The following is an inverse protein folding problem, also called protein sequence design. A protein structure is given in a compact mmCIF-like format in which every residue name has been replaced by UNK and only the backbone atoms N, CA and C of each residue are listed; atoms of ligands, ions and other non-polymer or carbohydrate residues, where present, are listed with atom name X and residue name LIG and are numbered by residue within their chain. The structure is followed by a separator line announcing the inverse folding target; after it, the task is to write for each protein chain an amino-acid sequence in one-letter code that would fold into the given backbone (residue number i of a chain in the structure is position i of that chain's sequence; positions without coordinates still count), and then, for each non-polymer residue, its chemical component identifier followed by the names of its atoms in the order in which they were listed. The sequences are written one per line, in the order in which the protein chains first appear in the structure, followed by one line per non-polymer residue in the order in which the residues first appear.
data_IF_883854583525
#
_entry.id   IF_883854583525
#
_cell.length_a   1.000
_cell.length_b   1.000
_cell.length_c   1.000
_cell.angle_alpha   90.00
_cell.angle_beta   90.00
_cell.angle_gamma   90.00
#
_symmetry.space_group_name_H-M   'P 1'
#
loop_
_entity.id
_entity.type
_entity.pdbx_description
1 polymer ?
#
# COMPACT_ATOMS: atom_id res chain seq x y z
N UNK A 1 -12.13 -9.36 37.51
CA UNK A 1 -12.56 -9.52 39.37
C UNK A 1 -11.71 -10.76 39.07
N UNK A 2 -11.96 -12.23 38.71
CA UNK A 2 -11.41 -13.08 39.57
C UNK A 2 -10.98 -14.22 38.02
N UNK A 3 -10.40 -15.06 38.00
CA UNK A 3 -9.70 -15.97 37.33
C UNK A 3 -9.63 -17.18 38.07
N UNK A 4 -10.26 -18.13 37.67
CA UNK A 4 -10.40 -19.73 38.33
C UNK A 4 -9.74 -20.48 37.36
N UNK A 5 -8.45 -21.20 37.60
CA UNK A 5 -8.15 -22.09 36.33
C UNK A 5 -8.70 -23.65 37.26
N UNK A 6 -9.16 -24.01 35.96
CA UNK A 6 -9.37 -25.63 36.05
C UNK A 6 -8.21 -26.77 36.61
N UNK A 7 -8.20 -27.86 37.48
CA UNK A 7 -7.55 -28.84 37.62
C UNK A 7 -7.74 -30.07 37.34
N UNK A 8 -7.05 -31.19 37.35
CA UNK A 8 -7.64 -32.52 37.25
C UNK A 8 -8.10 -32.85 38.36
N UNK A 9 -7.96 -34.32 38.45
CA UNK A 9 -8.74 -35.35 39.92
C UNK A 9 -6.86 -35.52 40.55
N UNK A 10 -6.21 -35.39 40.20
CA UNK A 10 -4.48 -35.73 41.03
C UNK A 10 -4.09 -34.03 41.25
N UNK A 11 -5.01 -33.09 40.95
CA UNK A 11 -4.91 -31.68 41.26
C UNK A 11 -3.70 -30.52 40.21
N UNK A 12 -3.33 -31.51 39.06
CA UNK A 12 -2.30 -30.93 37.88
C UNK A 12 -3.26 -30.04 37.44
N UNK A 13 -2.89 -28.77 37.24
CA UNK A 13 -3.47 -27.82 36.47
C UNK A 13 -4.10 -27.74 35.10
N UNK A 14 -5.25 -27.92 34.65
CA UNK A 14 -5.49 -28.13 33.17
C UNK A 14 -5.13 -26.20 32.44
N UNK A 15 -5.66 -26.52 30.96
CA UNK A 15 -5.41 -25.33 30.02
C UNK A 15 -6.79 -24.39 30.18
N UNK A 16 -7.87 -24.99 31.01
CA UNK A 16 -8.80 -24.33 31.08
C UNK A 16 -9.61 -23.57 32.36
N UNK A 17 -10.12 -22.78 32.30
CA UNK A 17 -10.72 -22.21 33.92
C UNK A 17 -11.99 -21.10 33.12
N UNK A 18 -11.99 -20.49 34.24
CA UNK A 18 -12.86 -19.10 34.40
C UNK A 18 -12.72 -18.06 34.33
N UNK A 19 -12.73 -17.20 33.60
CA UNK A 19 -13.03 -15.80 33.77
C UNK A 19 -14.16 -14.63 34.25
N UNK A 20 -13.69 -14.01 35.44
CA UNK A 20 -15.15 -12.91 35.60
C UNK A 20 -14.84 -12.02 35.78
N UNK A 21 -15.16 -11.04 34.84
CA UNK A 21 -14.66 -9.46 34.41
C UNK A 21 -15.16 -8.61 35.16
N UNK A 22 -14.27 -7.63 35.49
CA UNK A 22 -14.78 -6.49 36.52
C UNK A 22 -15.77 -5.55 35.43
N UNK A 23 -16.76 -5.66 35.98
CA UNK A 23 -17.88 -4.60 34.72
C UNK A 23 -18.83 -3.36 36.00
N UNK A 24 -18.57 -2.49 35.62
CA UNK A 24 -19.52 -1.53 36.46
C UNK A 24 -20.95 -1.91 36.08
N UNK A 25 -21.87 -0.93 37.01
CA UNK A 25 -23.29 -1.70 37.43
C UNK A 25 -24.02 -1.40 35.80
N UNK A 26 -24.74 -2.54 35.56
CA UNK A 26 -25.60 -2.25 34.09
C UNK A 26 -24.91 -2.52 33.30
N UNK A 27 -23.23 -2.81 32.62
CA UNK A 27 -22.36 -3.17 31.72
C UNK A 27 -22.74 -4.47 31.49
N UNK A 28 -22.75 -4.77 30.17
CA UNK A 28 -22.42 -6.61 29.51
C UNK A 28 -21.72 -6.43 29.24
N UNK A 29 -20.47 -7.54 29.05
CA UNK A 29 -19.44 -8.33 28.94
C UNK A 29 -19.27 -8.39 27.64
N UNK A 30 -18.93 -7.37 26.57
CA UNK A 30 -18.45 -7.40 24.91
C UNK A 30 -18.19 -8.86 24.89
N UNK A 31 -18.13 -10.17 25.05
CA UNK A 31 -17.47 -11.15 24.74
C UNK A 31 -18.97 -11.91 24.03
N UNK A 32 -18.33 -13.34 23.44
CA UNK A 32 -19.13 -14.05 22.82
C UNK A 32 -18.21 -15.72 22.84
N UNK A 33 -19.48 -16.86 22.93
CA UNK A 33 -18.63 -17.85 22.66
C UNK A 33 -18.07 -17.78 20.81
N UNK A 34 -17.00 -18.50 21.16
CA UNK A 34 -15.59 -18.70 20.15
C UNK A 34 -15.23 -17.55 19.89
N UNK A 35 -15.16 -16.40 20.65
CA UNK A 35 -14.29 -15.33 20.33
C UNK A 35 -12.49 -16.13 20.72
N UNK A 36 -11.79 -14.95 19.64
CA UNK A 36 -10.51 -15.64 20.16
C UNK A 36 -9.63 -14.33 20.72
N UNK A 37 -9.20 -14.67 21.57
CA UNK A 37 -8.48 -13.27 23.07
C UNK A 37 -6.93 -13.57 22.66
N UNK A 38 -6.46 -12.63 22.69
CA UNK A 38 -5.19 -11.80 23.20
C UNK A 38 -5.17 -11.17 24.24
N UNK A 39 -4.59 -11.19 25.56
CA UNK A 39 -4.16 -10.88 26.91
C UNK A 39 -2.77 -10.63 26.98
N UNK A 40 -2.70 -9.61 27.93
CA UNK A 40 -1.36 -9.79 28.74
C UNK A 40 -1.71 -9.08 30.29
N UNK A 41 -0.92 -9.54 31.31
CA UNK A 41 -0.69 -9.17 32.60
C UNK A 41 1.00 -9.01 32.97
N UNK A 42 1.19 -8.87 33.94
CA UNK A 42 2.08 -8.72 34.77
C UNK A 42 2.52 -9.01 36.15
N UNK A 43 3.14 -10.34 35.83
CA UNK A 43 3.49 -11.33 36.83
C UNK A 43 4.12 -11.02 37.68
N UNK A 44 4.14 -10.51 38.85
CA UNK A 44 5.37 -9.99 40.22
C UNK A 44 5.93 -11.32 40.66
N UNK A 45 4.87 -12.53 40.83
CA UNK A 45 5.48 -13.77 41.85
C UNK A 45 5.77 -15.12 41.07
N UNK A 46 5.73 -14.98 39.88
CA UNK A 46 6.51 -16.02 38.79
C UNK A 46 7.95 -15.67 39.22
N UNK A 47 8.70 -17.04 40.02
CA UNK A 47 9.97 -16.85 39.95
C UNK A 47 11.22 -16.55 38.71
N UNK A 48 10.68 -16.55 37.48
CA UNK A 48 11.21 -16.72 36.23
C UNK A 48 11.45 -14.69 35.71
N UNK A 49 10.46 -14.30 36.49
CA UNK A 49 10.26 -12.62 35.97
C UNK A 49 11.38 -11.84 36.27
N UNK A 50 12.05 -12.47 36.97
CA UNK A 50 13.74 -11.57 36.95
C UNK A 50 15.02 -11.96 35.66
N UNK A 51 14.78 -13.32 35.68
CA UNK A 51 15.84 -13.50 34.42
C UNK A 51 15.45 -13.81 33.02
N UNK A 52 15.61 -12.60 32.34
CA UNK A 52 15.77 -12.06 30.73
C UNK A 52 16.33 -13.70 29.98
N UNK A 53 16.81 -14.48 30.81
CA UNK A 53 17.84 -15.53 30.67
C UNK A 53 16.78 -16.88 30.69
N UNK A 54 15.57 -16.69 31.56
CA UNK A 54 14.15 -17.87 31.34
C UNK A 54 13.26 -17.84 30.34
N UNK A 55 13.93 -16.62 29.53
CA UNK A 55 12.89 -16.62 28.06
C UNK A 55 13.86 -17.65 27.28
N UNK A 56 13.05 -18.75 27.63
CA UNK A 56 13.47 -19.69 26.32
C UNK A 56 12.92 -19.80 25.54
N UNK A 57 12.71 -19.46 24.07
CA UNK A 57 12.36 -19.06 22.86
C UNK A 57 11.70 -20.35 21.91
N UNK A 58 12.70 -21.27 22.65
CA UNK A 58 12.20 -22.74 22.34
C UNK A 58 10.69 -22.90 22.63
N UNK A 59 10.93 -22.55 23.97
CA UNK A 59 9.25 -22.98 24.65
C UNK A 59 8.36 -22.02 24.11
N UNK A 60 8.11 -20.75 23.36
CA UNK A 60 7.39 -19.76 23.20
C UNK A 60 6.84 -19.26 24.08
N UNK A 61 7.32 -18.94 25.23
CA UNK A 61 7.06 -18.58 26.29
C UNK A 61 7.48 -16.70 26.22
N UNK A 62 6.69 -15.52 26.14
CA UNK A 62 6.75 -14.46 26.02
C UNK A 62 6.06 -13.96 27.25
N UNK A 63 7.27 -13.88 28.04
CA UNK A 63 7.92 -13.32 29.16
C UNK A 63 8.51 -12.48 28.84
N UNK A 64 8.66 -11.13 28.99
CA UNK A 64 9.46 -10.14 28.80
C UNK A 64 9.54 -9.04 30.41
N UNK A 65 10.41 -9.35 31.54
CA UNK A 65 10.76 -8.46 32.13
C UNK A 65 8.97 -8.19 33.16
N UNK A 66 8.61 -9.34 33.37
CA UNK A 66 7.55 -10.32 34.34
C UNK A 66 6.14 -9.45 33.04
N UNK A 67 6.09 -9.62 32.11
CA UNK A 67 4.95 -9.27 31.23
C UNK A 67 4.72 -10.74 30.47
N UNK A 68 3.37 -11.17 30.58
CA UNK A 68 3.21 -12.23 29.82
C UNK A 68 1.89 -11.98 29.46
N UNK A 69 1.97 -12.62 27.44
CA UNK A 69 1.36 -12.19 27.08
C UNK A 69 0.41 -13.92 26.29
N UNK A 70 -0.90 -13.97 27.01
CA UNK A 70 -1.76 -15.48 26.48
C UNK A 70 -2.80 -15.14 25.52
N UNK A 71 -3.16 -16.60 25.15
CA UNK A 71 -3.79 -16.38 24.07
C UNK A 71 -4.92 -17.48 24.26
N UNK A 72 -6.24 -17.12 24.39
CA UNK A 72 -7.10 -18.27 24.74
C UNK A 72 -8.70 -17.77 23.87
N UNK A 73 -9.43 -19.30 23.66
CA UNK A 73 -11.23 -18.97 23.37
C UNK A 73 -11.88 -19.21 23.99
N UNK A 74 -13.03 -18.61 24.26
CA UNK A 74 -13.90 -18.83 25.03
C UNK A 74 -15.17 -19.38 24.70
N UNK A 75 -15.45 -20.62 25.28
CA UNK A 75 -15.92 -21.64 25.40
C UNK A 75 -17.06 -21.62 25.76
N UNK A 76 -17.62 -20.86 27.01
CA UNK A 76 -19.01 -20.71 26.91
C UNK A 76 -19.39 -19.30 27.79
N UNK A 77 -20.54 -19.31 27.97
CA UNK A 77 -20.75 -18.09 28.86
C UNK A 77 -21.67 -18.52 29.85
N UNK A 78 -21.41 -18.18 30.68
CA UNK A 78 -21.82 -18.80 32.37
C UNK A 78 -23.17 -18.42 32.74
N UNK A 79 -23.00 -17.11 32.61
CA UNK A 79 -24.26 -15.85 32.61
C UNK A 79 -24.57 -15.51 31.78
N UNK A 80 -25.89 -15.91 30.97
CA UNK A 80 -26.73 -15.04 30.37
C UNK A 80 -27.57 -13.96 30.40
N UNK A 81 -27.14 -12.62 29.71
CA UNK A 81 -27.73 -11.09 29.93
C UNK A 81 -26.70 -10.14 30.48
N UNK A 82 -25.43 -11.18 31.33
CA UNK A 82 -24.33 -9.70 31.63
C UNK A 82 -23.04 -10.24 30.75
N UNK A 83 -23.07 -11.62 30.14
CA UNK A 83 -21.90 -11.84 29.83
C UNK A 83 -20.80 -11.93 30.76
N UNK A 84 -21.18 -11.61 32.06
CA UNK A 84 -19.63 -11.09 32.87
C UNK A 84 -18.67 -12.39 33.24
N UNK A 85 -19.22 -13.75 33.06
CA UNK A 85 -18.62 -14.81 33.40
C UNK A 85 -18.56 -15.97 32.73
N UNK A 86 -17.42 -15.87 32.31
CA UNK A 86 -17.06 -17.27 30.81
C UNK A 86 -16.05 -18.10 31.48
N UNK A 87 -16.45 -19.49 30.04
CA UNK A 87 -15.29 -20.24 30.33
C UNK A 87 -14.39 -19.46 29.35
N UNK A 88 -12.55 -20.13 29.35
CA UNK A 88 -11.64 -20.20 28.43
C UNK A 88 -11.36 -21.51 28.13
N UNK A 89 -10.35 -21.49 27.26
CA UNK A 89 -9.56 -22.50 27.09
C UNK A 89 -8.58 -22.18 26.38
N UNK A 90 -6.70 -22.63 26.83
CA UNK A 90 -5.72 -21.98 26.41
C UNK A 90 -5.46 -21.91 24.84
N UNK A 91 -4.90 -21.77 24.62
CA UNK A 91 -3.76 -22.09 22.85
C UNK A 91 -3.57 -23.15 22.75
N UNK A 92 -3.58 -24.22 22.32
CA UNK A 92 -3.15 -26.27 21.68
C UNK A 92 -1.85 -25.68 22.29
N UNK A 93 -0.99 -27.03 22.82
CA UNK A 93 0.52 -27.08 22.57
C UNK A 93 0.79 -27.17 21.36
N UNK A 94 0.24 -27.63 20.46
CA UNK A 94 0.32 -28.33 18.66
C UNK A 94 0.55 -26.57 18.39
N UNK A 95 0.48 -25.45 18.72
CA UNK A 95 0.74 -24.36 18.38
C UNK A 95 2.20 -23.97 18.31
N UNK A 96 1.94 -22.54 17.59
CA UNK A 96 4.01 -22.28 17.80
C UNK A 96 4.73 -22.07 19.41
N UNK A 97 3.48 -21.72 20.23
CA UNK A 97 3.51 -21.29 21.70
C UNK A 97 3.42 -22.26 22.54
N UNK A 98 4.49 -22.97 23.13
CA UNK A 98 4.53 -24.31 23.57
C UNK A 98 3.60 -24.58 25.30
N UNK A 99 4.02 -22.90 25.77
CA UNK A 99 3.69 -22.44 27.09
C UNK A 99 2.88 -21.63 26.78
N UNK A 100 1.73 -21.80 26.92
CA UNK A 100 0.24 -20.77 27.41
C UNK A 100 0.03 -20.21 28.88
N UNK A 101 0.83 -19.27 29.41
CA UNK A 101 0.02 -18.98 31.14
C UNK A 101 -0.84 -18.74 31.34
N UNK A 102 -1.63 -19.28 32.31
CA UNK A 102 -3.07 -19.00 32.81
C UNK A 102 -3.08 -17.25 33.08
N UNK A 103 -4.20 -16.71 32.63
CA UNK A 103 -4.64 -15.41 33.00
C UNK A 103 -4.89 -15.76 34.75
N UNK A 104 -4.44 -14.59 35.19
CA UNK A 104 -4.44 -13.84 36.42
C UNK A 104 -5.70 -12.80 36.36
N UNK A 105 -5.65 -11.97 37.63
CA UNK A 105 -6.15 -11.22 37.97
C UNK A 105 -5.50 -9.74 37.81
N UNK A 106 -6.11 -8.76 36.96
CA UNK A 106 -5.75 -8.14 36.14
C UNK A 106 -5.17 -7.99 35.10
N UNK A 107 -6.13 -9.04 34.07
CA UNK A 107 -5.80 -9.49 32.72
C UNK A 107 -6.14 -8.61 32.01
N UNK A 108 -5.16 -7.92 31.14
CA UNK A 108 -6.27 -6.93 29.60
C UNK A 108 -6.16 -7.66 28.33
N UNK A 109 -7.31 -7.67 28.17
CA UNK A 109 -7.46 -8.59 27.12
C UNK A 109 -8.70 -8.02 26.08
N UNK A 110 -8.05 -8.57 24.40
CA UNK A 110 -9.18 -8.19 23.35
C UNK A 110 -9.74 -9.43 22.75
N UNK A 111 -10.65 -9.56 22.41
CA UNK A 111 -11.41 -10.23 21.16
C UNK A 111 -10.83 -9.81 19.88
N UNK A 112 -9.81 -10.30 19.05
CA UNK A 112 -9.37 -10.31 17.78
C UNK A 112 -10.09 -10.92 16.45
N UNK A 113 -11.04 -11.81 16.91
CA UNK A 113 -11.28 -12.87 16.17
C UNK A 113 -12.74 -13.59 16.75
N UNK A 114 -13.07 -14.62 15.85
CA UNK A 114 -13.86 -15.63 16.29
C UNK A 114 -13.83 -16.84 15.52
N UNK A 115 -14.30 -18.02 15.95
CA UNK A 115 -13.94 -19.14 15.37
C UNK A 115 -15.02 -19.64 13.94
N UNK A 116 -16.46 -18.95 14.70
CA UNK A 116 -17.60 -19.31 14.16
C UNK A 116 -18.34 -18.03 13.91
N UNK A 117 -18.66 -17.33 14.42
CA UNK A 117 -19.31 -15.94 14.28
C UNK A 117 -18.91 -14.79 13.27
N UNK A 118 -19.72 -14.86 11.92
CA UNK A 118 -18.87 -14.22 10.82
C UNK A 118 -18.97 -12.69 11.67
N UNK A 119 -19.77 -12.41 12.47
CA UNK A 119 -19.67 -10.59 12.48
C UNK A 119 -18.79 -10.17 13.49
N UNK A 120 -18.33 -11.33 14.38
CA UNK A 120 -17.33 -11.11 14.97
C UNK A 120 -15.73 -11.03 14.92
N UNK A 121 -15.51 -12.02 13.50
CA UNK A 121 -14.14 -11.46 13.18
C UNK A 121 -13.42 -10.60 12.58
N UNK A 122 -13.55 -9.71 13.08
CA UNK A 122 -12.91 -8.38 13.20
C UNK A 122 -12.22 -7.91 13.91
N UNK A 123 -11.24 -7.08 13.09
CA UNK A 123 -10.55 -6.31 14.27
C UNK A 123 -9.46 -5.60 14.07
N UNK A 124 -8.77 -4.36 14.57
CA UNK A 124 -8.06 -3.37 13.86
C UNK A 124 -6.67 -3.19 15.58
N UNK A 125 -6.11 -2.79 14.56
CA UNK A 125 -4.43 -2.72 15.84
C UNK A 125 -3.63 -1.76 15.25
N UNK A 126 -3.17 -1.10 16.16
CA UNK A 126 -1.95 0.10 15.70
C UNK A 126 -0.56 -0.14 16.36
N UNK A 127 0.38 -0.27 15.48
CA UNK A 127 1.57 -0.18 15.91
C UNK A 127 2.71 0.90 15.74
N UNK A 128 3.75 1.21 16.35
CA UNK A 128 4.16 2.36 16.07
C UNK A 128 4.60 3.13 14.79
N UNK A 129 4.28 2.08 13.45
CA UNK A 129 4.97 2.47 11.91
C UNK A 129 3.41 2.10 11.36
N UNK A 130 2.59 1.22 11.75
CA UNK A 130 1.38 1.21 10.66
C UNK A 130 -0.08 0.69 11.49
N UNK A 131 -1.30 1.35 11.19
CA UNK A 131 -2.70 0.81 11.36
C UNK A 131 -3.09 0.06 10.77
N UNK A 132 -3.60 -1.48 10.86
CA UNK A 132 -4.23 -2.34 10.14
C UNK A 132 -5.65 -2.67 10.77
N UNK A 133 -6.73 -2.75 9.82
CA UNK A 133 -8.01 -3.26 10.17
C UNK A 133 -8.10 -4.70 9.63
N UNK A 134 -8.31 -5.89 9.93
CA UNK A 134 -8.73 -7.12 9.41
C UNK A 134 -9.94 -7.47 9.37
N UNK A 135 -10.52 -8.63 8.51
CA UNK A 135 -11.87 -8.98 8.11
C UNK A 135 -11.37 -11.34 8.02
N UNK A 136 -12.39 -11.35 8.73
CA UNK A 136 -12.61 -13.04 8.30
C UNK A 136 -11.43 -13.50 9.47
N UNK A 137 -11.38 -13.09 10.66
CA UNK A 137 -10.62 -13.58 11.36
C UNK A 137 -11.10 -15.37 12.14
N UNK A 138 -11.24 -16.00 11.70
CA UNK A 138 -11.40 -17.49 11.86
C UNK A 138 -10.61 -18.02 12.87
N UNK A 139 -9.25 -17.87 12.70
CA UNK A 139 -8.31 -18.85 13.45
C UNK A 139 -7.36 -18.04 14.39
N UNK A 140 -6.39 -18.91 15.23
CA UNK A 140 -5.67 -18.32 16.21
C UNK A 140 -4.29 -16.89 15.15
N UNK A 141 -4.08 -17.58 14.19
CA UNK A 141 -2.76 -16.83 13.29
C UNK A 141 -4.28 -16.12 12.07
N UNK A 142 -3.60 -14.95 11.56
CA UNK A 142 -4.12 -14.23 10.60
C UNK A 142 -3.35 -14.61 9.56
N UNK A 143 -4.10 -14.36 8.52
CA UNK A 143 -3.01 -14.40 7.10
C UNK A 143 -2.98 -13.04 6.17
N UNK A 144 -2.20 -12.90 5.32
CA UNK A 144 -2.09 -11.21 4.42
C UNK A 144 -3.62 -11.11 4.20
N UNK A 145 -4.43 -12.41 3.69
CA UNK A 145 -5.78 -11.95 2.94
C UNK A 145 -6.79 -11.84 3.57
N UNK A 146 -6.44 -11.51 4.72
CA UNK A 146 -7.39 -11.10 5.83
C UNK A 146 -7.44 -9.73 6.10
N UNK A 147 -6.40 -9.17 5.72
CA UNK A 147 -6.00 -7.28 5.63
C UNK A 147 -6.82 -6.91 4.50
N UNK A 148 -7.72 -6.09 5.51
CA UNK A 148 -9.11 -5.16 4.57
C UNK A 148 -8.53 -3.98 4.67
N UNK A 149 -7.61 -3.35 5.04
CA UNK A 149 -6.94 -2.13 5.55
C UNK A 149 -5.45 -1.63 5.89
N UNK A 150 -4.41 -1.17 5.24
CA UNK A 150 -3.71 -0.70 5.90
C UNK A 150 -2.92 0.63 6.05
N UNK A 151 -2.56 1.01 6.61
CA UNK A 151 -1.95 2.48 6.61
C UNK A 151 -0.75 2.91 7.26
N UNK A 152 0.42 3.56 6.80
CA UNK A 152 1.47 3.54 7.51
C UNK A 152 2.45 2.55 6.61
N UNK A 153 3.39 2.25 7.15
CA UNK A 153 4.73 1.08 6.42
C UNK A 153 4.00 0.28 6.15
N UNK A 154 3.67 -0.20 4.21
CA UNK A 154 3.55 -1.01 3.97
C UNK A 154 4.71 -2.45 3.63
N UNK A 155 6.11 -2.18 4.12
CA UNK A 155 6.60 -3.42 3.55
C UNK A 155 6.59 -4.68 4.39
N UNK A 156 5.90 -4.88 5.21
CA UNK A 156 5.37 -6.60 5.72
C UNK A 156 4.29 -7.04 4.84
N UNK A 157 3.70 -6.10 3.76
CA UNK A 157 2.29 -5.98 3.39
C UNK A 157 2.63 -6.67 1.79
N UNK A 158 3.13 -8.05 1.55
CA UNK A 158 3.38 -8.20 0.38
C UNK A 158 1.97 -8.98 -0.34
N UNK A 159 1.41 -8.26 -0.96
CA UNK A 159 0.03 -8.96 -1.98
C UNK A 159 -0.18 -8.82 -3.10
N UNK A 160 -0.62 -9.62 -3.86
CA UNK A 160 -0.28 -10.19 -5.35
C UNK A 160 1.14 -9.85 -6.03
N UNK A 161 2.10 -10.07 -5.13
CA UNK A 161 3.14 -9.90 -5.26
C UNK A 161 4.04 -8.76 -5.79
N UNK A 162 3.26 -7.39 -5.11
CA UNK A 162 3.44 -6.40 -5.52
C UNK A 162 4.74 -6.15 -4.60
N UNK A 163 5.56 -5.24 -4.62
CA UNK A 163 6.32 -4.71 -4.02
C UNK A 163 6.00 -3.10 -3.03
N UNK A 164 5.49 -3.31 -2.37
CA UNK A 164 4.59 -2.35 -1.48
C UNK A 164 5.55 -1.77 -0.26
N UNK A 165 6.69 -1.38 -0.76
CA UNK A 165 7.69 -0.43 0.14
C UNK A 165 7.08 0.79 0.51
N UNK A 166 7.55 1.55 1.89
CA UNK A 166 7.13 2.76 2.71
C UNK A 166 6.26 3.35 2.92
N UNK A 167 5.90 4.52 3.20
CA UNK A 167 4.73 4.61 4.24
C UNK A 167 3.63 5.37 3.14
N UNK A 168 2.94 4.66 2.93
CA UNK A 168 1.07 4.36 2.17
C UNK A 168 0.15 3.85 3.08
N UNK A 169 -0.90 3.72 1.79
CA UNK A 169 -2.52 3.31 2.17
C UNK A 169 -2.81 2.05 1.53
N UNK A 170 -2.79 0.58 2.10
CA UNK A 170 -3.42 -0.13 1.40
C UNK A 170 -4.87 -0.83 1.71
N UNK A 171 -5.91 -0.47 0.62
CA UNK A 171 -7.89 -1.00 0.71
C UNK A 171 -7.95 -1.13 -0.15
N UNK A 172 -9.03 -2.63 0.32
CA UNK A 172 -10.09 -3.49 -0.46
C UNK A 172 -10.73 -2.45 -1.16
N UNK A 173 -11.09 -1.60 -0.65
CA UNK A 173 -12.48 -0.23 -1.44
C UNK A 173 -12.32 0.88 -0.84
N UNK A 174 -12.24 2.11 -1.91
CA UNK A 174 -12.23 2.85 -1.45
C UNK A 174 -13.50 3.83 -2.39
N UNK A 175 -14.54 4.29 -0.95
CA UNK A 175 -15.62 5.27 -1.76
C UNK A 175 -15.31 6.74 -1.46
N UNK A 176 -15.06 7.82 -2.33
CA UNK A 176 -14.89 9.18 -2.40
C UNK A 176 -15.96 10.01 -3.22
N UNK A 177 -16.09 10.86 -2.38
CA UNK A 177 -17.18 12.33 -2.85
C UNK A 177 -16.28 13.15 -2.70
N UNK A 178 -16.03 13.90 -4.05
CA UNK A 178 -15.01 15.11 -4.34
C UNK A 178 -14.15 15.21 -5.37
N UNK A 179 -13.17 15.55 -5.21
CA UNK A 179 -12.26 15.66 -6.24
C UNK A 179 -10.99 14.82 -6.26
N UNK A 180 -10.53 13.86 -6.57
CA UNK A 180 -8.60 13.12 -6.45
C UNK A 180 -8.23 14.44 -7.26
N UNK A 181 -7.11 14.98 -6.39
CA UNK A 181 -5.48 15.71 -6.61
C UNK A 181 -4.56 14.86 -6.34
N UNK A 182 -4.08 13.99 -7.53
CA UNK A 182 -3.26 13.45 -7.95
C UNK A 182 -1.38 14.15 -7.84
N UNK A 183 -0.90 14.86 -6.89
CA UNK A 183 0.64 15.26 -6.96
C UNK A 183 1.17 14.11 -7.36
N UNK A 184 2.31 14.58 -8.45
CA UNK A 184 3.57 13.59 -8.87
C UNK A 184 4.61 14.61 -8.97
N UNK A 185 5.34 14.15 -7.53
CA UNK A 185 6.37 14.91 -7.59
C UNK A 185 7.49 14.86 -8.55
N UNK A 186 7.58 13.32 -8.48
CA UNK A 186 8.30 13.03 -9.57
C UNK A 186 8.25 12.46 -10.89
N UNK A 187 6.92 13.17 -11.11
CA UNK A 187 6.58 12.70 -12.41
C UNK A 187 7.64 12.78 -13.90
N UNK A 188 7.41 11.83 -14.90
CA UNK A 188 8.95 12.06 -16.02
C UNK A 188 8.32 13.75 -16.21
N UNK A 189 9.16 14.17 -17.08
CA UNK A 189 8.62 15.60 -18.23
C UNK A 189 8.74 15.01 -19.45
N UNK A 190 7.81 15.37 -20.19
CA UNK A 190 7.63 14.91 -21.49
C UNK A 190 7.14 15.87 -22.86
N UNK A 191 7.05 15.68 -23.91
CA UNK A 191 6.89 16.88 -25.12
C UNK A 191 5.67 15.89 -25.49
N UNK A 192 4.26 16.42 -26.06
CA UNK A 192 3.46 16.00 -26.60
C UNK A 192 3.26 17.11 -28.10
N UNK A 193 3.42 15.79 -29.09
CA UNK A 193 3.25 16.06 -30.58
C UNK A 193 2.10 16.11 -30.71
N UNK A 194 1.29 16.78 -31.30
CA UNK A 194 -0.29 17.32 -32.03
C UNK A 194 0.30 17.83 -33.52
N UNK A 195 0.16 16.98 -34.33
CA UNK A 195 0.08 17.00 -35.71
C UNK A 195 -1.03 17.50 -36.62
N UNK A 196 -2.16 17.34 -35.87
CA UNK A 196 -3.74 17.71 -36.47
C UNK A 196 -4.71 16.43 -37.06
N UNK A 197 -3.45 15.12 -36.91
CA UNK A 197 -3.96 13.95 -38.04
C UNK A 197 -2.81 12.90 -38.82
N UNK A 198 -3.22 12.76 -39.32
CA UNK A 198 -2.02 11.35 -39.56
C UNK A 198 -0.68 12.11 -39.87
N UNK A 199 0.24 11.28 -39.59
CA UNK A 199 1.79 11.79 -40.21
C UNK A 199 2.13 11.61 -40.75
N UNK A 200 1.35 12.18 -42.02
CA UNK A 200 1.78 12.02 -43.16
C UNK A 200 1.30 13.25 -43.99
N UNK A 201 2.19 13.41 -44.96
CA UNK A 201 1.98 15.14 -45.86
C UNK A 201 1.81 14.51 -47.16
N UNK A 202 0.97 14.33 -47.58
CA UNK A 202 0.94 14.42 -49.42
C UNK A 202 1.78 16.04 -50.21
N UNK A 203 2.05 15.70 -51.45
CA UNK A 203 2.71 16.69 -51.78
C UNK A 203 1.67 18.24 -52.33
N UNK A 204 2.28 19.02 -51.99
CA UNK A 204 1.11 20.28 -52.12
C UNK A 204 0.71 20.65 -50.71
N UNK A 205 0.83 19.79 -49.83
CA UNK A 205 -0.28 20.19 -48.51
C UNK A 205 1.02 20.59 -47.33
N UNK A 206 0.34 21.08 -46.45
CA UNK A 206 0.85 21.67 -45.37
C UNK A 206 0.32 21.21 -43.78
N UNK A 207 0.98 21.28 -42.76
CA UNK A 207 0.71 20.14 -41.80
C UNK A 207 1.58 21.01 -40.67
N UNK A 208 0.78 21.68 -39.71
CA UNK A 208 0.85 21.92 -38.37
C UNK A 208 1.49 21.34 -37.65
N UNK A 209 2.69 21.58 -36.90
CA UNK A 209 2.86 20.62 -35.61
C UNK A 209 3.06 21.52 -34.33
N UNK A 210 2.60 21.02 -33.11
CA UNK A 210 2.08 22.11 -32.40
C UNK A 210 2.74 21.23 -30.86
N UNK A 211 3.42 21.78 -30.07
CA UNK A 211 3.78 20.80 -29.05
C UNK A 211 3.70 21.79 -27.75
N UNK A 212 3.51 20.50 -26.92
CA UNK A 212 3.43 20.58 -25.37
C UNK A 212 3.95 20.42 -24.02
N UNK A 213 4.32 20.64 -23.43
CA UNK A 213 5.35 19.52 -22.07
C UNK A 213 4.37 19.78 -20.94
N UNK A 214 4.65 18.43 -20.38
CA UNK A 214 3.78 17.81 -19.27
C UNK A 214 4.40 17.43 -18.38
N UNK A 215 4.37 17.49 -16.74
CA UNK A 215 5.33 16.68 -16.31
C UNK A 215 4.02 16.07 -15.15
N UNK A 216 4.27 14.64 -15.44
CA UNK A 216 2.93 13.88 -15.47
C UNK A 216 1.44 14.16 -15.91
N UNK A 217 0.76 15.02 -15.40
CA UNK A 217 -0.37 15.55 -16.37
C UNK A 217 -0.57 17.10 -16.49
N UNK A 218 0.19 17.41 -15.59
CA UNK A 218 -0.12 19.24 -15.81
C UNK A 218 0.93 19.68 -16.56
N UNK A 219 0.27 20.53 -17.59
CA UNK A 219 0.95 20.90 -18.75
C UNK A 219 2.02 21.96 -18.03
N UNK A 220 3.40 22.10 -18.27
CA UNK A 220 4.27 22.89 -18.08
C UNK A 220 4.84 23.91 -19.19
N UNK A 221 4.02 24.32 -20.11
CA UNK A 221 4.37 24.44 -21.20
C UNK A 221 4.67 25.78 -21.47
N UNK A 222 4.44 26.46 -20.83
CA UNK A 222 4.52 28.11 -20.27
C UNK A 222 5.72 28.08 -19.31
N UNK A 223 6.41 27.01 -18.51
CA UNK A 223 7.78 27.20 -18.19
C UNK A 223 8.74 26.96 -19.13
N UNK A 224 8.92 26.66 -19.90
CA UNK A 224 10.07 26.30 -21.11
C UNK A 224 10.51 27.67 -21.43
N UNK A 225 11.94 27.69 -21.51
CA UNK A 225 13.03 28.97 -21.86
C UNK A 225 13.37 28.82 -23.26
N UNK A 226 13.45 28.11 -23.66
CA UNK A 226 14.14 27.32 -24.99
C UNK A 226 13.58 26.25 -25.73
N UNK A 227 13.51 26.54 -27.24
CA UNK A 227 12.61 25.36 -28.29
C UNK A 227 13.83 25.39 -28.61
N UNK A 228 13.64 24.29 -29.70
CA UNK A 228 14.65 23.52 -30.30
C UNK A 228 13.97 22.37 -31.36
N UNK A 229 13.95 22.61 -32.74
CA UNK A 229 13.71 21.57 -33.92
C UNK A 229 14.99 21.42 -34.72
N UNK A 230 15.32 20.17 -34.70
CA UNK A 230 16.33 19.49 -35.77
C UNK A 230 15.32 18.88 -36.79
N UNK A 231 15.57 18.60 -37.90
CA UNK A 231 15.61 17.91 -39.05
C UNK A 231 16.50 16.89 -39.33
N UNK A 232 16.16 15.71 -39.61
CA UNK A 232 16.80 14.82 -40.69
C UNK A 232 16.05 14.17 -41.61
N UNK A 233 15.93 14.73 -42.73
CA UNK A 233 15.63 13.94 -44.00
C UNK A 233 16.45 12.88 -45.14
N UNK A 234 17.79 12.62 -44.43
CA UNK A 234 19.20 11.96 -45.27
C UNK A 234 19.77 13.04 -45.96
N UNK A 235 19.33 13.89 -45.93
CA UNK A 235 20.21 14.72 -46.94
C UNK A 235 20.84 15.99 -45.80
N UNK A 236 22.32 15.83 -45.30
CA UNK A 236 22.91 16.53 -44.41
C UNK A 236 23.25 18.45 -44.49
N UNK A 237 23.42 18.34 -46.03
CA UNK A 237 23.87 19.73 -46.12
C UNK A 237 21.94 20.65 -46.38
N UNK A 238 21.38 20.15 -46.40
CA UNK A 238 19.51 20.45 -46.69
C UNK A 238 19.28 20.42 -45.64
N UNK A 239 19.68 19.30 -44.41
CA UNK A 239 19.22 19.72 -43.18
C UNK A 239 19.84 20.46 -42.55
N UNK A 240 21.34 20.85 -42.81
CA UNK A 240 21.61 22.26 -41.79
C UNK A 240 21.26 23.69 -42.42
N UNK A 241 20.91 23.88 -43.28
CA UNK A 241 20.11 24.68 -44.12
C UNK A 241 19.18 25.07 -43.40
N UNK A 242 18.19 24.09 -43.41
CA UNK A 242 16.91 23.57 -42.90
C UNK A 242 17.20 24.38 -41.11
N UNK A 243 18.33 23.58 -40.52
CA UNK A 243 17.93 23.78 -38.92
C UNK A 243 18.69 25.34 -38.69
N UNK A 244 19.35 25.48 -39.66
CA UNK A 244 20.01 27.61 -38.92
C UNK A 244 18.85 28.08 -40.16
N UNK A 245 17.38 27.93 -40.29
CA UNK A 245 16.81 28.76 -40.57
C UNK A 245 15.55 29.20 -39.37
N UNK A 246 15.58 27.42 -38.92
CA UNK A 246 14.36 27.39 -38.26
C UNK A 246 15.01 27.02 -36.10
N UNK A 247 16.03 28.16 -36.71
CA UNK A 247 16.71 28.25 -35.32
C UNK A 247 15.48 28.85 -33.95
N UNK A 248 14.60 29.85 -34.40
CA UNK A 248 13.75 30.72 -33.52
C UNK A 248 12.19 30.08 -33.64
N UNK A 249 12.53 28.13 -33.45
CA UNK A 249 11.21 27.49 -33.33
C UNK A 249 10.64 27.67 -31.79
N UNK A 250 9.35 28.25 -31.85
CA UNK A 250 8.39 28.40 -30.53
C UNK A 250 7.73 27.41 -29.79
N UNK A 251 7.86 25.98 -30.47
CA UNK A 251 7.34 25.13 -30.42
C UNK A 251 5.88 24.89 -31.27
N UNK A 252 5.68 25.47 -31.80
CA UNK A 252 4.59 25.32 -33.06
C UNK A 252 5.83 25.63 -34.56
N UNK A 253 5.07 25.01 -35.30
CA UNK A 253 5.82 25.29 -36.79
C UNK A 253 4.86 24.71 -38.19
N UNK A 254 4.12 25.27 -39.24
CA UNK A 254 3.73 24.52 -40.26
C UNK A 254 5.29 23.61 -40.93
N UNK A 255 5.04 22.80 -41.27
CA UNK A 255 5.40 21.93 -42.57
C UNK A 255 5.43 22.23 -43.95
N UNK A 256 5.61 22.20 -44.41
CA UNK A 256 5.29 22.04 -46.53
C UNK A 256 5.76 21.46 -46.97
N UNK A 257 5.54 20.50 -47.98
CA UNK A 257 5.59 19.46 -48.94
C UNK A 257 5.16 20.46 -50.19
N UNK A 258 5.89 21.12 -50.97
CA UNK A 258 5.95 21.88 -51.95
C UNK A 258 6.80 21.95 -53.09
N UNK A 259 6.16 22.56 -54.34
CA UNK A 259 7.85 22.18 -55.01
C UNK A 259 8.68 23.13 -54.87
N UNK A 260 8.07 24.52 -54.34
CA UNK A 260 9.02 25.68 -53.99
C UNK A 260 9.63 25.26 -52.57
N UNK A 261 9.32 24.61 -51.48
CA UNK A 261 9.52 24.53 -50.87
C UNK A 261 9.10 23.14 -49.97
N UNK A 262 9.89 22.64 -49.48
CA UNK A 262 9.74 21.16 -48.93
C UNK A 262 10.41 20.98 -47.69
N UNK A 263 10.02 20.98 -47.04
CA UNK A 263 10.22 20.78 -45.25
C UNK A 263 10.72 18.93 -45.02
N UNK A 264 10.00 18.10 -45.73
CA UNK A 264 10.49 16.95 -45.66
C UNK A 264 11.96 16.42 -46.65
N UNK A 265 12.24 17.59 -47.04
CA UNK A 265 14.07 17.27 -47.75
C UNK A 265 13.50 17.17 -49.03
N UNK A 266 14.86 17.33 -49.92
CA UNK A 266 14.79 17.51 -51.62
C UNK A 266 14.64 15.93 -52.48
N UNK A 267 14.10 14.64 -51.41
CA UNK A 267 13.65 13.67 -52.31
C UNK A 267 12.21 13.64 -52.62
N UNK A 268 12.29 13.62 -53.83
CA UNK A 268 11.08 14.23 -55.01
C UNK A 268 10.29 12.85 -55.64
N UNK A 269 10.38 11.93 -55.02
CA UNK A 269 10.03 10.95 -55.75
C UNK A 269 9.26 9.68 -55.41
N UNK A 270 9.65 9.36 -53.98
CA UNK A 270 9.43 8.04 -53.04
C UNK A 270 8.56 8.42 -51.40
N UNK A 271 8.10 7.65 -51.06
CA UNK A 271 7.76 7.88 -49.15
C UNK A 271 9.15 8.07 -49.06
N UNK A 272 9.21 9.16 -48.26
CA UNK A 272 10.17 9.45 -47.36
C UNK A 272 10.08 9.76 -45.87
N UNK A 273 10.69 8.93 -44.80
CA UNK A 273 10.45 9.33 -43.59
C UNK A 273 11.41 10.80 -43.46
N UNK A 274 10.86 11.74 -42.99
CA UNK A 274 11.66 12.73 -42.35
C UNK A 274 11.50 12.68 -40.92
N UNK A 275 12.59 12.87 -40.18
CA UNK A 275 12.54 12.55 -38.45
C UNK A 275 12.59 14.05 -37.94
N UNK A 276 12.04 14.42 -36.98
CA UNK A 276 12.06 15.61 -36.58
C UNK A 276 12.41 15.67 -34.99
N UNK A 277 13.62 15.91 -34.60
CA UNK A 277 13.27 16.10 -33.20
C UNK A 277 13.53 17.59 -32.66
N UNK A 278 12.01 17.40 -31.37
CA UNK A 278 11.90 18.36 -30.80
C UNK A 278 12.64 18.25 -29.09
N UNK A 279 13.30 19.47 -28.76
CA UNK A 279 13.80 19.56 -27.52
C UNK A 279 13.07 21.05 -26.56
N UNK A 280 12.88 20.63 -25.63
CA UNK A 280 11.97 21.73 -24.92
C UNK A 280 13.14 21.70 -23.48
N UNK A 281 13.53 22.65 -22.90
CA UNK A 281 14.22 22.89 -22.32
C UNK A 281 13.55 23.81 -21.31
N UNK A 282 13.77 23.69 -20.10
CA UNK A 282 13.74 24.73 -18.81
C UNK A 282 14.74 25.29 -17.89
N UNK A 283 14.98 25.80 -16.67
CA UNK A 283 15.48 26.09 -15.75
C UNK A 283 16.55 24.48 -14.97
N UNK A 284 15.44 23.74 -15.13
CA UNK A 284 15.48 22.48 -14.24
C UNK A 284 15.76 21.17 -14.88
N UNK A 285 15.46 21.01 -16.48
CA UNK A 285 15.61 19.85 -17.23
C UNK A 285 15.75 20.12 -18.90
N UNK A 286 15.68 19.82 -19.59
CA UNK A 286 15.65 19.05 -20.61
C UNK A 286 15.37 17.84 -21.42
N UNK A 287 13.90 18.00 -21.92
CA UNK A 287 13.16 16.68 -22.87
C UNK A 287 13.42 16.92 -24.42
N UNK A 288 13.28 15.86 -24.60
CA UNK A 288 13.39 15.16 -26.32
C UNK A 288 11.83 14.79 -26.91
N UNK A 289 11.72 14.71 -27.71
CA UNK A 289 10.90 13.87 -28.71
C UNK A 289 10.56 13.81 -30.19
N UNK A 290 10.68 13.17 -30.79
CA UNK A 290 10.69 12.35 -32.38
C UNK A 290 9.33 12.21 -33.06
N UNK A 291 9.42 13.24 -34.01
CA UNK A 291 7.98 13.24 -34.60
C UNK A 291 8.35 12.58 -36.04
N UNK A 292 7.91 11.68 -37.05
CA UNK A 292 8.31 10.96 -38.22
C UNK A 292 7.19 11.45 -38.77
N UNK A 293 7.50 11.94 -40.19
CA UNK A 293 6.21 12.70 -40.95
C UNK A 293 6.83 11.86 -42.40
#
# INVERSE_FOLDING_TARGET
ESVEPDYDADGNLLRSGTISLKLQDGEIGAVAVDDICMGYFHDYETPGNNAVSDIDDSRGNRMFAGFCTIYFRITEILDAGTNKRFRYVLRGVSDRWQYSFHPCEALHFVAYGNFTNKERQTSAYETRTYRRFLVGVNDWEFTKSMVAMQDGDLSNLNIFGLDMTGYSAYLNNIYMTGTIEQLQIDAPVRIEIDTQGDNFLAYGESMEITCKVFKGWEDITDTVRQWAIRRDSGDTADDEAWNIKHKDFNGSITIHNTKEISDLGNNSVTVVSTLFTITATNDTASVEAIVTI
#
